data_IF_565539507982
#
_entry.id   IF_565539507982
#
_cell.length_a   1.000
_cell.length_b   1.000
_cell.length_c   1.000
_cell.angle_alpha   90.00
_cell.angle_beta   90.00
_cell.angle_gamma   90.00
#
_symmetry.space_group_name_H-M   'P 1'
#
loop_
_entity.id
_entity.type
_entity.pdbx_description
1 polymer ?
#
# COMPACT_ATOMS: atom_id res chain seq x y z
N UNK A 1 10.24 -21.21 -29.18
CA UNK A 1 9.90 -20.19 -27.99
C UNK A 1 8.47 -20.86 -27.64
N UNK A 2 8.03 -21.48 -26.30
CA UNK A 2 6.67 -21.88 -26.32
C UNK A 2 6.20 -20.60 -25.66
N UNK A 3 5.02 -20.54 -26.11
CA UNK A 3 4.36 -19.29 -25.78
C UNK A 3 3.52 -20.21 -24.54
N UNK A 4 3.70 -19.37 -23.28
CA UNK A 4 3.09 -19.65 -22.01
C UNK A 4 1.52 -19.27 -22.63
N UNK A 5 0.67 -20.22 -22.32
CA UNK A 5 -0.51 -20.38 -22.55
C UNK A 5 -1.40 -19.88 -21.36
N UNK A 6 -2.27 -18.58 -21.10
CA UNK A 6 -2.68 -18.27 -20.08
C UNK A 6 -3.71 -19.61 -19.45
N UNK A 7 -4.32 -19.67 -17.80
CA UNK A 7 -5.08 -20.49 -16.85
C UNK A 7 -5.88 -20.60 -17.43
N UNK A 8 -6.93 -19.73 -18.40
CA UNK A 8 -8.28 -19.64 -18.97
C UNK A 8 -7.74 -20.03 -20.38
N UNK A 9 -7.00 -19.62 -20.92
CA UNK A 9 -6.74 -20.70 -22.41
C UNK A 9 -6.61 -21.85 -22.59
N UNK A 10 -6.07 -22.82 -21.44
CA UNK A 10 -5.86 -23.93 -20.92
C UNK A 10 -7.10 -24.96 -20.43
N UNK A 11 -8.03 -24.03 -19.69
CA UNK A 11 -9.24 -23.95 -19.26
C UNK A 11 -10.33 -24.24 -20.66
N UNK A 12 -10.57 -23.28 -21.57
CA UNK A 12 -10.92 -23.16 -22.44
C UNK A 12 -11.03 -24.20 -23.56
N UNK A 13 -9.57 -24.42 -23.76
CA UNK A 13 -8.79 -25.66 -24.21
C UNK A 13 -9.63 -27.24 -23.54
N UNK A 14 -9.81 -27.59 -22.11
CA UNK A 14 -10.74 -28.73 -21.70
C UNK A 14 -11.89 -28.26 -21.56
N UNK A 15 -12.72 -27.49 -21.51
CA UNK A 15 -14.05 -26.87 -21.33
C UNK A 15 -14.81 -27.21 -22.60
N UNK A 16 -14.09 -27.42 -23.80
CA UNK A 16 -14.81 -27.03 -25.28
C UNK A 16 -16.35 -27.13 -25.20
N UNK A 17 -17.11 -27.41 -24.47
CA UNK A 17 -18.85 -28.08 -24.32
C UNK A 17 -18.97 -27.00 -23.15
N UNK A 18 -18.76 -25.64 -22.68
CA UNK A 18 -19.48 -25.12 -21.41
C UNK A 18 -18.99 -23.84 -21.92
N UNK A 19 -19.82 -22.82 -22.34
CA UNK A 19 -19.87 -21.80 -22.72
C UNK A 19 -20.15 -20.46 -21.53
N UNK A 20 -18.71 -20.52 -21.17
CA UNK A 20 -18.59 -18.88 -19.70
C UNK A 20 -18.87 -18.33 -20.54
N UNK A 21 -20.07 -17.24 -19.68
CA UNK A 21 -20.30 -16.11 -20.52
C UNK A 21 -19.11 -15.24 -20.59
N UNK A 22 -19.33 -14.23 -21.22
CA UNK A 22 -17.78 -13.04 -21.88
C UNK A 22 -18.16 -12.25 -20.62
N UNK A 23 -18.83 -12.03 -19.55
CA UNK A 23 -19.18 -11.33 -18.07
C UNK A 23 -18.00 -12.44 -17.33
N UNK A 24 -18.29 -13.74 -17.63
CA UNK A 24 -17.19 -14.76 -16.91
C UNK A 24 -15.66 -14.65 -17.40
N UNK A 25 -15.48 -14.47 -18.58
CA UNK A 25 -14.38 -14.27 -19.35
C UNK A 25 -13.35 -13.60 -19.34
N UNK A 26 -14.01 -11.76 -18.81
CA UNK A 26 -13.58 -10.38 -18.78
C UNK A 26 -13.20 -10.41 -17.15
N UNK A 27 -14.06 -11.35 -15.63
CA UNK A 27 -13.92 -11.12 -14.67
C UNK A 27 -12.36 -12.37 -14.56
N UNK A 28 -12.57 -13.14 -15.20
CA UNK A 28 -11.40 -14.35 -15.20
C UNK A 28 -9.78 -13.11 -15.45
N UNK A 29 -9.75 -12.69 -16.79
CA UNK A 29 -8.42 -11.77 -17.54
C UNK A 29 -8.58 -10.74 -16.49
N UNK A 30 -9.45 -9.79 -15.72
CA UNK A 30 -9.05 -8.79 -14.54
C UNK A 30 -8.79 -9.56 -13.22
N UNK A 31 -8.97 -10.72 -12.55
CA UNK A 31 -8.54 -11.60 -11.67
C UNK A 31 -7.25 -11.87 -11.98
N UNK A 32 -6.64 -12.30 -13.40
CA UNK A 32 -5.33 -12.90 -12.94
C UNK A 32 -4.07 -11.44 -13.43
N UNK A 33 -4.72 -10.42 -13.86
CA UNK A 33 -4.21 -9.31 -14.26
C UNK A 33 -3.49 -8.62 -13.21
N UNK A 34 -5.04 -8.60 -11.85
CA UNK A 34 -4.63 -8.06 -10.55
C UNK A 34 -3.54 -8.98 -9.90
N UNK A 35 -3.58 -10.25 -9.89
CA UNK A 35 -2.59 -11.39 -9.49
C UNK A 35 -1.26 -11.10 -9.70
N UNK A 36 -1.24 -10.71 -11.43
CA UNK A 36 0.20 -10.36 -11.50
C UNK A 36 0.50 -9.20 -11.28
N UNK A 37 0.16 -8.10 -11.13
CA UNK A 37 0.28 -6.85 -11.01
C UNK A 37 0.87 -7.25 -9.23
N UNK A 38 -0.28 -7.73 -8.34
CA UNK A 38 0.24 -7.67 -6.87
C UNK A 38 1.72 -8.19 -7.12
N UNK A 39 2.10 -9.45 -7.56
CA UNK A 39 3.14 -10.30 -7.92
C UNK A 39 4.03 -9.02 -8.19
N UNK A 40 4.21 -8.19 -9.14
CA UNK A 40 5.21 -7.64 -9.87
C UNK A 40 5.76 -6.15 -8.71
N UNK A 41 4.46 -5.77 -7.67
CA UNK A 41 4.47 -4.86 -6.88
C UNK A 41 5.83 -5.43 -5.80
N UNK A 42 4.99 -6.79 -5.56
CA UNK A 42 6.06 -7.60 -4.43
C UNK A 42 7.33 -7.79 -4.81
N UNK A 43 7.58 -8.37 -6.19
CA UNK A 43 9.13 -8.66 -6.74
C UNK A 43 10.16 -7.27 -6.77
N UNK A 44 9.31 -6.21 -6.72
CA UNK A 44 10.36 -4.63 -6.89
C UNK A 44 10.25 -4.36 -5.22
N UNK A 45 9.32 -4.81 -4.55
CA UNK A 45 9.62 -4.21 -2.81
C UNK A 45 10.52 -4.96 -2.48
N UNK A 46 10.60 -6.07 -2.82
CA UNK A 46 11.67 -7.20 -2.40
C UNK A 46 13.36 -7.04 -2.49
N UNK A 47 12.79 -5.96 -4.09
CA UNK A 47 14.44 -5.72 -4.78
C UNK A 47 15.04 -6.95 -6.16
N UNK A 48 13.96 -7.95 -6.38
CA UNK A 48 14.05 -8.92 -7.19
C UNK A 48 13.79 -8.10 -8.57
N UNK A 49 13.02 -7.15 -8.68
CA UNK A 49 13.19 -5.97 -10.13
C UNK A 49 13.50 -4.67 -9.71
N UNK A 50 13.56 -4.14 -10.58
CA UNK A 50 13.92 -2.67 -10.57
C UNK A 50 12.83 -1.61 -11.56
N UNK A 51 12.85 -0.41 -11.13
CA UNK A 51 11.68 0.27 -11.65
C UNK A 51 11.47 0.49 -12.82
N UNK A 52 12.83 -0.06 -13.87
CA UNK A 52 12.49 0.41 -15.42
C UNK A 52 11.78 -1.20 -15.87
N UNK A 53 12.12 -2.14 -15.39
CA UNK A 53 11.67 -3.51 -15.42
C UNK A 53 10.13 -3.48 -15.18
N UNK A 54 9.57 -2.91 -13.86
CA UNK A 54 8.35 -2.85 -13.76
C UNK A 54 7.19 -1.95 -14.18
N UNK A 55 7.79 -0.78 -15.15
CA UNK A 55 7.46 -0.01 -15.33
C UNK A 55 6.72 -0.59 -17.04
N UNK A 56 7.82 -1.78 -17.46
CA UNK A 56 8.04 -2.06 -19.14
C UNK A 56 6.78 -3.17 -18.99
N UNK A 57 6.52 -3.78 -17.76
CA UNK A 57 5.79 -4.79 -17.59
C UNK A 57 4.63 -4.46 -17.43
N UNK A 58 4.10 -3.22 -16.47
CA UNK A 58 2.97 -2.45 -16.41
C UNK A 58 2.11 -2.09 -17.64
N UNK A 59 3.31 -1.58 -18.85
CA UNK A 59 2.91 -0.88 -19.71
C UNK A 59 2.62 -2.20 -20.87
N UNK A 60 3.30 -3.31 -20.99
CA UNK A 60 2.75 -4.34 -21.76
C UNK A 60 1.29 -4.87 -21.65
N UNK A 61 1.46 -4.69 -19.76
CA UNK A 61 -0.49 -5.62 -19.32
C UNK A 61 -1.19 -3.89 -20.02
N UNK A 62 -1.33 -3.40 -19.97
CA UNK A 62 -1.65 -1.58 -20.48
C UNK A 62 -2.14 -1.75 -21.22
N UNK A 63 -1.18 -2.20 -22.53
CA UNK A 63 -1.13 -2.11 -24.16
C UNK A 63 -2.13 -3.23 -24.82
N UNK A 64 -1.99 -4.51 -23.65
CA UNK A 64 -3.11 -5.54 -24.01
C UNK A 64 -4.77 -5.56 -23.63
N UNK A 65 -4.69 -4.95 -22.16
CA UNK A 65 -5.84 -4.04 -21.55
C UNK A 65 -6.21 -2.65 -21.26
N UNK A 66 -5.91 -1.87 -21.79
CA UNK A 66 -6.35 -0.15 -22.14
C UNK A 66 -6.85 -0.09 -20.54
N UNK A 67 -6.54 0.92 -19.85
CA UNK A 67 -7.19 1.45 -18.32
C UNK A 67 -7.28 0.70 -17.33
N UNK A 68 -7.26 -1.12 -17.77
CA UNK A 68 -7.55 -1.67 -16.60
C UNK A 68 -5.91 -1.92 -15.78
N UNK A 69 -4.74 -2.44 -16.16
CA UNK A 69 -3.55 -2.24 -15.52
C UNK A 69 -3.07 -1.77 -14.66
N UNK A 70 -3.51 0.28 -15.02
CA UNK A 70 -2.81 1.34 -14.36
C UNK A 70 -4.16 1.26 -13.05
N UNK A 71 -5.28 0.95 -13.31
CA UNK A 71 -6.35 0.96 -12.19
C UNK A 71 -5.80 -0.47 -11.23
N UNK A 72 -5.93 -1.59 -11.71
CA UNK A 72 -5.07 -2.71 -10.83
C UNK A 72 -3.61 -1.87 -9.81
N UNK A 73 -2.84 -1.38 -10.85
CA UNK A 73 -1.90 -0.97 -9.92
C UNK A 73 -1.98 -0.08 -8.93
N UNK A 74 -2.99 1.30 -9.03
CA UNK A 74 -3.32 1.91 -8.32
C UNK A 74 -4.17 1.47 -7.15
N UNK A 75 -5.08 0.38 -7.39
CA UNK A 75 -5.97 -0.69 -6.24
C UNK A 75 -4.76 -1.22 -5.19
N UNK A 76 -3.99 -1.68 -6.06
CA UNK A 76 -2.75 -2.44 -5.41
C UNK A 76 -1.96 -1.56 -4.71
N UNK A 77 -1.30 -0.42 -4.90
CA UNK A 77 -0.66 0.05 -4.17
C UNK A 77 -1.55 0.83 -3.08
N UNK A 78 -2.56 1.04 -3.58
CA UNK A 78 -3.46 1.96 -2.21
C UNK A 78 -3.75 0.69 -0.91
N UNK A 79 -4.18 -0.44 -1.75
CA UNK A 79 -4.04 -1.54 -0.58
C UNK A 79 -2.94 -1.61 0.68
N UNK A 80 -1.64 -1.24 0.11
CA UNK A 80 -0.40 -1.60 0.66
C UNK A 80 0.29 -0.35 1.01
N UNK A 81 -0.31 0.61 1.31
CA UNK A 81 -0.35 1.86 1.91
C UNK A 81 -0.51 2.16 3.55
N UNK A 82 0.66 2.22 4.29
CA UNK A 82 0.61 2.43 5.41
C UNK A 82 1.17 3.54 6.14
N UNK A 83 0.45 4.79 7.05
CA UNK A 83 0.91 5.77 7.33
C UNK A 83 1.67 5.69 8.33
N UNK A 84 1.70 4.51 8.48
CA UNK A 84 2.77 4.19 9.77
C UNK A 84 4.00 3.59 9.66
N UNK A 85 4.59 3.41 8.13
CA UNK A 85 5.44 2.73 7.60
C UNK A 85 6.36 3.47 6.40
N UNK A 86 7.48 3.16 5.74
CA UNK A 86 8.13 3.97 4.48
C UNK A 86 6.84 3.73 3.41
N UNK A 87 6.41 4.61 2.77
CA UNK A 87 5.94 4.36 1.59
C UNK A 87 6.77 5.12 0.24
N UNK A 88 7.86 5.80 0.65
CA UNK A 88 8.63 5.93 -0.55
C UNK A 88 9.10 4.97 -1.91
N UNK A 89 9.12 3.75 -1.80
CA UNK A 89 8.55 2.63 -3.04
C UNK A 89 7.35 2.84 -3.49
N UNK A 90 6.62 3.02 -2.67
CA UNK A 90 4.90 2.60 -3.04
C UNK A 90 4.84 3.83 -4.31
N UNK A 91 5.10 5.13 -3.41
CA UNK A 91 4.76 6.40 -4.14
C UNK A 91 5.82 6.47 -5.75
N UNK A 92 6.87 6.21 -5.29
CA UNK A 92 7.30 6.33 -6.63
C UNK A 92 6.93 5.21 -7.70
N UNK A 93 6.38 4.38 -7.55
CA UNK A 93 5.34 3.23 -8.48
C UNK A 93 4.19 4.51 -8.88
N UNK A 94 3.29 4.61 -7.88
CA UNK A 94 2.36 6.10 -8.29
C UNK A 94 2.54 6.86 -9.53
N UNK A 95 4.21 7.46 -8.98
CA UNK A 95 4.32 8.68 -10.03
C UNK A 95 4.79 8.31 -10.86
N UNK A 96 5.90 7.40 -11.17
CA UNK A 96 6.47 7.09 -12.31
C UNK A 96 5.81 5.76 -13.20
N UNK A 97 5.21 4.79 -12.81
CA UNK A 97 4.31 3.94 -13.48
C UNK A 97 3.44 4.30 -13.80
N UNK A 98 2.14 4.66 -12.52
CA UNK A 98 0.84 5.33 -12.81
C UNK A 98 0.61 6.73 -13.29
N UNK A 99 1.69 7.50 -13.37
CA UNK A 99 1.69 9.10 -14.01
C UNK A 99 0.47 9.33 -12.90
N UNK A 100 0.23 8.89 -11.94
CA UNK A 100 -0.41 10.09 -11.01
C UNK A 100 0.13 11.28 -10.24
N UNK A 101 -0.80 12.14 -9.92
CA UNK A 101 -0.07 13.68 -9.11
C UNK A 101 -0.56 12.88 -7.48
N UNK A 102 1.18 12.53 -6.79
CA UNK A 102 1.08 11.75 -5.26
C UNK A 102 1.16 12.88 -4.63
N UNK A 103 1.20 14.61 -4.97
CA UNK A 103 1.84 15.60 -4.00
C UNK A 103 0.91 15.83 -2.87
N UNK A 104 -0.40 15.84 -3.10
CA UNK A 104 -1.93 15.31 -1.68
C UNK A 104 -1.57 14.30 -0.93
N UNK A 105 -1.53 13.22 -1.48
CA UNK A 105 -1.13 12.06 -0.47
C UNK A 105 0.57 12.23 0.01
N UNK A 106 1.37 12.58 -0.58
CA UNK A 106 3.08 12.42 -0.08
C UNK A 106 2.90 14.26 1.15
N UNK A 107 1.79 15.16 0.60
CA UNK A 107 1.56 15.99 1.71
C UNK A 107 0.83 15.27 3.13
N UNK A 108 -0.28 14.63 2.50
CA UNK A 108 -1.02 14.19 3.75
C UNK A 108 -0.10 12.89 4.69
N UNK A 109 0.47 12.40 4.13
CA UNK A 109 1.92 11.18 4.90
C UNK A 109 2.56 11.57 5.54
N UNK A 110 3.10 13.44 5.19
CA UNK A 110 4.12 14.16 6.11
C UNK A 110 3.45 14.90 6.90
N UNK A 111 2.00 15.53 6.93
CA UNK A 111 1.03 15.71 7.96
C UNK A 111 1.28 14.85 9.01
N UNK A 112 0.89 13.73 8.53
CA UNK A 112 0.73 12.52 9.55
C UNK A 112 1.45 12.32 10.73
N UNK A 113 2.27 12.24 9.97
CA UNK A 113 4.12 12.02 10.49
C UNK A 113 4.36 13.22 11.47
N UNK A 114 3.90 14.06 11.42
CA UNK A 114 4.76 15.16 11.97
C UNK A 114 3.68 15.60 13.02
N UNK A 115 2.65 14.98 12.99
CA UNK A 115 1.19 15.18 14.27
C UNK A 115 1.44 13.92 15.45
N UNK A 116 1.90 12.77 14.63
CA UNK A 116 2.21 11.94 15.54
C UNK A 116 3.53 11.88 16.50
N UNK A 117 4.73 12.80 15.73
CA UNK A 117 6.07 13.07 16.37
C UNK A 117 5.25 13.97 17.69
N UNK A 118 4.34 15.21 17.04
CA UNK A 118 4.22 15.81 18.15
C UNK A 118 3.21 15.48 19.56
N UNK A 119 2.23 14.25 19.11
CA UNK A 119 1.51 13.45 19.98
C UNK A 119 2.65 12.58 20.66
N UNK A 120 3.57 12.08 20.36
CA UNK A 120 4.12 10.77 20.95
C UNK A 120 4.93 12.07 22.10
N UNK A 121 5.70 13.17 21.84
CA UNK A 121 6.66 13.68 22.97
C UNK A 121 5.55 14.47 23.29
N UNK A 122 4.53 15.28 23.36
CA UNK A 122 3.40 15.20 24.70
C UNK A 122 3.45 14.72 25.47
N UNK A 123 3.16 13.02 25.26
CA UNK A 123 2.78 11.72 25.79
C UNK A 123 3.93 11.52 26.37
N UNK A 124 5.42 11.26 26.31
CA UNK A 124 6.40 11.23 26.78
C UNK A 124 6.56 12.23 28.03
N UNK A 125 6.37 13.45 28.08
CA UNK A 125 6.64 14.29 28.45
C UNK A 125 5.29 14.19 30.00
N UNK A 126 4.09 13.52 29.50
CA UNK A 126 3.36 13.70 30.18
C UNK A 126 3.32 12.39 31.04
N UNK A 127 3.97 10.86 30.73
CA UNK A 127 4.31 10.00 31.57
C UNK A 127 5.42 10.06 32.38
N UNK A 128 6.24 11.15 32.14
CA UNK A 128 7.62 11.37 32.40
C UNK A 128 6.96 11.77 33.91
N UNK A 129 6.58 13.15 33.63
CA UNK A 129 5.39 13.92 35.17
C UNK A 129 4.99 13.09 35.73
N UNK A 130 4.00 12.21 35.48
CA UNK A 130 3.75 11.10 36.29
C UNK A 130 4.60 10.16 36.89
N UNK A 131 5.47 9.73 36.36
CA UNK A 131 6.52 9.02 36.82
C UNK A 131 7.32 9.48 38.17
N UNK A 132 7.81 11.40 37.55
CA UNK A 132 8.23 12.39 38.88
C UNK A 132 7.27 12.54 40.27
N UNK A 133 6.01 12.18 39.92
CA UNK A 133 5.10 12.27 41.11
C UNK A 133 4.55 11.15 42.00
N UNK A 134 5.14 9.90 41.24
CA UNK A 134 5.59 8.59 41.43
C UNK A 134 6.88 8.75 42.45
N UNK A 135 7.87 9.97 42.76
CA UNK A 135 8.78 9.86 42.86
C UNK A 135 10.52 8.98 41.93
N UNK A 136 9.75 8.57 40.53
CA UNK A 136 10.80 7.92 39.89
C UNK A 136 11.06 9.33 38.82
N UNK A 137 12.80 9.45 39.59
CA UNK A 137 13.27 10.42 38.59
C UNK A 137 14.79 10.11 38.04
N UNK A 138 14.89 11.26 37.18
CA UNK A 138 16.77 10.48 36.70
C UNK A 138 16.73 10.60 35.15
N UNK A 139 17.54 10.95 34.28
CA UNK A 139 18.26 11.12 33.00
C UNK A 139 18.16 9.65 32.08
N UNK A 140 18.50 8.67 33.11
CA UNK A 140 17.83 7.31 32.55
C UNK A 140 16.54 6.81 32.85
N UNK A 141 15.52 7.80 33.04
CA UNK A 141 14.29 7.41 33.32
C UNK A 141 13.37 7.47 31.72
N UNK A 142 13.29 6.34 30.65
CA UNK A 142 12.33 6.59 29.64
C UNK A 142 11.28 6.14 29.77
N UNK A 143 10.09 6.51 29.42
CA UNK A 143 8.78 6.27 30.00
C UNK A 143 8.54 5.30 28.83
N UNK A 144 7.87 4.36 29.05
CA UNK A 144 7.36 3.05 27.92
C UNK A 144 6.12 3.58 27.12
N UNK A 145 6.21 4.42 26.93
CA UNK A 145 5.07 4.83 25.27
C UNK A 145 4.51 3.54 24.96
N UNK A 146 5.34 2.74 24.22
CA UNK A 146 4.27 1.30 23.79
C UNK A 146 3.95 0.90 24.51
N UNK A 147 3.62 0.84 25.88
CA UNK A 147 2.54 0.40 27.02
C UNK A 147 1.48 0.83 27.23
N UNK A 148 1.61 2.57 26.80
CA UNK A 148 0.93 3.50 27.15
C UNK A 148 -0.41 3.34 26.36
N UNK A 149 -1.87 2.65 27.24
CA UNK A 149 -2.90 2.18 26.18
C UNK A 149 -3.53 3.67 25.42
N UNK A 150 -3.45 4.80 26.40
CA UNK A 150 -4.01 6.04 25.76
C UNK A 150 -3.60 6.45 24.05
N UNK A 151 -2.05 6.29 23.82
CA UNK A 151 -0.88 6.23 22.90
C UNK A 151 -1.56 5.44 21.76
N UNK A 152 -1.65 3.55 22.03
CA UNK A 152 -2.16 2.94 21.47
C UNK A 152 -3.51 3.08 20.94
N UNK A 153 -4.57 3.58 21.60
CA UNK A 153 -5.84 4.44 21.03
C UNK A 153 -5.83 5.30 20.21
N UNK A 154 -4.81 5.88 20.44
CA UNK A 154 -4.61 7.28 19.47
C UNK A 154 -4.15 7.04 18.00
N UNK A 155 -2.97 6.31 18.28
CA UNK A 155 -2.58 5.64 16.99
C UNK A 155 -3.53 5.00 16.20
N UNK A 156 -4.50 3.90 16.79
CA UNK A 156 -5.07 3.45 16.16
C UNK A 156 -6.57 4.42 15.41
N UNK A 157 -6.59 5.07 16.18
CA UNK A 157 -7.77 6.77 15.53
C UNK A 157 -6.96 6.96 14.55
N UNK A 158 -6.22 7.42 14.65
CA UNK A 158 -5.25 8.28 13.48
C UNK A 158 -4.92 7.19 12.43
N UNK A 159 -4.49 6.20 12.25
CA UNK A 159 -4.49 5.15 11.09
C UNK A 159 -5.94 5.18 10.46
N UNK A 160 -6.93 4.96 11.14
CA UNK A 160 -8.64 4.50 10.45
C UNK A 160 -8.91 6.22 10.31
N UNK A 161 -8.33 7.34 10.85
CA UNK A 161 -9.13 8.10 9.96
C UNK A 161 -7.65 8.72 8.62
N UNK A 162 -6.93 8.03 8.76
CA UNK A 162 -6.33 8.46 7.61
C UNK A 162 -6.19 7.37 6.40
N UNK A 163 -6.97 6.26 6.97
CA UNK A 163 -7.50 5.02 5.41
C UNK A 163 -8.87 5.56 5.32
N UNK A 164 -9.68 6.28 5.78
CA UNK A 164 -10.87 6.60 5.67
C UNK A 164 -10.79 7.22 4.27
N UNK A 165 -9.60 8.36 4.59
CA UNK A 165 -9.63 9.60 3.56
C UNK A 165 -8.47 8.89 2.35
N UNK A 166 -8.05 8.15 2.51
CA UNK A 166 -7.15 7.95 1.38
C UNK A 166 -7.77 7.66 -0.02
N UNK A 167 -8.58 7.44 -0.38
CA UNK A 167 -9.11 6.79 -1.83
C UNK A 167 -9.39 8.90 -2.46
N UNK A 168 -9.43 9.41 -1.16
CA UNK A 168 -9.89 10.97 -1.96
C UNK A 168 -8.96 11.57 -2.53
N UNK A 169 -7.60 11.07 -2.21
CA UNK A 169 -5.89 12.07 -2.59
C UNK A 169 -5.14 11.59 -3.65
N UNK A 170 -6.44 10.57 -4.96
CA UNK A 170 -5.58 10.22 -5.98
C UNK A 170 -6.81 9.89 -6.78
#
# INVERSE_FOLDING_TARGET
MGEIKSTLDIIMEKTRNLTLTDEEKKAFRYKEMEGKIKGLIVKFLDGLTDMKKLEKEIRALEEKNPGSAVECLKKACLERVDPLTDNVLLLDILENVAGLDISSLRGRLTEFRTNLDHEKAAREQALTEQLRKKGISGSAVLPNIRADENWIRFMQDAKEAFMKRLPDLL
#
